data_IF_131339254718
#
_entry.id   IF_131339254718
#
_cell.length_a   1.000
_cell.length_b   1.000
_cell.length_c   1.000
_cell.angle_alpha   90.00
_cell.angle_beta   90.00
_cell.angle_gamma   90.00
#
_symmetry.space_group_name_H-M   'P 1'
#
loop_
_entity.id
_entity.type
_entity.pdbx_description
1 polymer ?
#
# COMPACT_ATOMS: atom_id res chain seq x y z
N UNK A 1 -32.47 -33.91 -11.25
CA UNK A 1 -31.25 -33.88 -10.53
C UNK A 1 -30.32 -33.31 -10.28
N UNK A 2 -29.94 -32.81 -9.67
CA UNK A 2 -28.48 -31.64 -9.41
C UNK A 2 -27.78 -32.58 -8.41
N UNK A 3 -26.87 -33.65 -8.58
CA UNK A 3 -25.92 -34.30 -7.20
C UNK A 3 -24.67 -32.27 -6.58
N UNK A 4 -25.08 -32.19 -5.65
CA UNK A 4 -24.15 -31.45 -5.07
C UNK A 4 -23.06 -32.24 -5.03
N UNK A 5 -21.66 -32.18 -5.78
CA UNK A 5 -20.50 -33.43 -5.21
C UNK A 5 -19.95 -32.26 -4.18
N UNK A 6 -19.96 -32.83 -2.70
CA UNK A 6 -19.12 -32.33 -1.74
C UNK A 6 -17.70 -32.81 -2.36
N UNK A 7 -16.56 -32.34 -2.90
CA UNK A 7 -15.61 -32.53 -3.11
C UNK A 7 -14.81 -32.30 -1.32
N UNK A 8 -13.78 -33.07 -1.17
CA UNK A 8 -13.53 -33.16 0.41
C UNK A 8 -12.11 -32.35 -0.17
N UNK A 9 -12.30 -31.06 0.47
CA UNK A 9 -10.66 -30.19 0.13
C UNK A 9 -9.70 -30.81 1.36
N UNK A 10 -8.67 -31.75 1.23
CA UNK A 10 -7.95 -32.10 2.32
C UNK A 10 -6.76 -31.43 1.84
N UNK A 11 -6.57 -30.47 2.89
CA UNK A 11 -4.77 -29.78 3.20
C UNK A 11 -3.72 -30.81 2.94
N UNK A 12 -2.55 -30.89 2.91
CA UNK A 12 -1.16 -31.85 2.94
C UNK A 12 -1.29 -32.60 4.06
N UNK A 13 -1.53 -32.06 5.36
CA UNK A 13 -1.35 -32.81 6.64
C UNK A 13 -2.30 -33.38 7.05
N UNK A 14 -3.44 -33.40 6.11
CA UNK A 14 -4.49 -33.98 6.53
C UNK A 14 -4.30 -35.40 5.06
N UNK A 15 -3.71 -35.35 4.05
CA UNK A 15 -3.41 -36.36 3.32
C UNK A 15 -2.36 -37.17 3.58
N UNK A 16 -1.24 -37.04 4.74
CA UNK A 16 -0.09 -37.27 5.18
C UNK A 16 -1.34 -38.33 5.99
N UNK A 17 -1.59 -38.06 7.30
CA UNK A 17 -2.59 -38.55 8.52
C UNK A 17 -3.38 -39.75 7.82
N UNK A 18 -4.08 -39.11 6.89
CA UNK A 18 -4.68 -40.05 5.95
C UNK A 18 -3.69 -41.81 5.29
N UNK A 19 -3.39 -41.18 4.74
CA UNK A 19 -1.99 -42.34 4.41
C UNK A 19 -1.31 -43.33 4.89
N UNK A 20 -0.49 -42.46 6.47
CA UNK A 20 -0.66 -42.87 7.63
C UNK A 20 -1.38 -44.31 8.24
N UNK A 21 -2.16 -43.98 7.98
CA UNK A 21 -2.91 -44.88 8.76
C UNK A 21 -4.06 -45.37 8.01
N UNK A 22 -4.25 -45.39 6.74
CA UNK A 22 -4.48 -46.28 5.65
C UNK A 22 -3.64 -47.79 5.97
N UNK A 23 -4.66 -48.81 5.25
CA UNK A 23 -4.46 -49.97 5.13
C UNK A 23 -3.91 -50.67 3.75
N UNK A 24 -4.45 -49.61 2.49
CA UNK A 24 -4.17 -50.00 1.00
C UNK A 24 -3.01 -49.78 0.82
N UNK A 25 -2.62 -51.27 -0.20
CA UNK A 25 -1.53 -51.36 -0.40
C UNK A 25 -0.77 -50.13 -1.16
N UNK A 26 -1.07 -49.04 -1.46
CA UNK A 26 -0.55 -48.24 -2.18
C UNK A 26 0.52 -47.64 -0.80
N UNK A 27 -0.44 -47.28 0.00
CA UNK A 27 -0.42 -46.60 1.02
C UNK A 27 0.84 -47.23 2.27
N UNK A 28 0.56 -48.52 2.05
CA UNK A 28 1.82 -48.82 3.17
C UNK A 28 2.83 -49.07 2.28
N UNK A 29 3.13 -48.88 0.78
CA UNK A 29 4.24 -48.52 0.10
C UNK A 29 4.77 -47.69 -0.06
N UNK A 30 4.03 -46.42 0.06
CA UNK A 30 4.06 -45.25 0.42
C UNK A 30 5.02 -44.97 1.89
N UNK A 31 4.28 -45.21 2.55
CA UNK A 31 4.26 -45.16 4.45
C UNK A 31 5.60 -46.12 4.55
N UNK A 32 6.40 -47.27 4.23
CA UNK A 32 7.39 -47.56 3.54
C UNK A 32 8.64 -46.70 3.51
N UNK A 33 8.48 -46.42 2.16
CA UNK A 33 9.59 -45.12 1.63
C UNK A 33 9.95 -44.09 2.06
N UNK A 34 8.82 -43.39 2.88
CA UNK A 34 9.00 -42.34 3.24
C UNK A 34 9.82 -42.89 4.59
N UNK A 35 9.18 -43.62 5.55
CA UNK A 35 10.15 -44.09 6.67
C UNK A 35 11.59 -44.78 6.46
N UNK A 36 11.77 -45.42 5.08
CA UNK A 36 13.07 -46.21 5.33
C UNK A 36 13.99 -45.17 4.85
N UNK A 37 13.72 -44.99 3.58
CA UNK A 37 14.50 -44.29 2.96
C UNK A 37 14.61 -42.61 3.13
N UNK A 38 13.05 -41.87 3.06
CA UNK A 38 12.87 -40.69 2.75
C UNK A 38 13.58 -39.58 4.69
N UNK A 39 12.91 -40.39 5.44
CA UNK A 39 12.98 -39.61 7.01
C UNK A 39 14.47 -39.75 7.17
N UNK A 40 14.92 -41.18 7.44
CA UNK A 40 16.32 -41.15 7.92
C UNK A 40 17.32 -40.73 6.95
N UNK A 41 17.07 -40.00 5.73
CA UNK A 41 17.86 -39.40 5.10
C UNK A 41 18.14 -37.59 5.01
N UNK A 42 16.81 -37.37 5.71
CA UNK A 42 16.25 -35.74 5.98
C UNK A 42 17.05 -35.70 7.85
N UNK A 43 17.29 -36.91 8.20
CA UNK A 43 17.75 -36.80 9.57
C UNK A 43 19.21 -36.69 9.79
N UNK A 44 19.89 -37.04 8.37
CA UNK A 44 21.22 -37.25 8.50
C UNK A 44 21.92 -36.57 7.69
N UNK A 45 21.11 -35.70 6.89
CA UNK A 45 21.74 -34.86 5.94
C UNK A 45 21.01 -33.41 5.89
N UNK A 46 19.77 -32.89 6.81
CA UNK A 46 18.84 -32.42 6.25
C UNK A 46 18.22 -32.27 4.77
N UNK A 47 18.41 -32.85 4.22
CA UNK A 47 17.90 -33.26 3.12
C UNK A 47 17.21 -34.04 2.62
N UNK A 48 16.62 -34.33 1.60
CA UNK A 48 16.21 -35.87 0.34
C UNK A 48 16.48 -35.50 -0.24
N UNK A 49 17.33 -36.08 -1.58
CA UNK A 49 18.00 -35.87 -2.83
C UNK A 49 17.56 -36.85 -3.65
N UNK A 50 17.02 -36.89 -4.79
CA UNK A 50 17.41 -38.50 -5.20
C UNK A 50 18.94 -38.54 -5.70
N UNK A 51 19.02 -39.85 -5.77
CA UNK A 51 20.40 -40.82 -6.60
C UNK A 51 21.20 -39.38 -7.51
N UNK A 52 20.33 -38.98 -8.65
CA UNK A 52 20.33 -38.61 -9.49
C UNK A 52 21.40 -36.95 -9.30
N UNK A 53 20.79 -36.65 -8.19
CA UNK A 53 21.24 -35.36 -7.87
C UNK A 53 22.27 -35.39 -7.17
N UNK A 54 22.67 -36.45 -6.37
CA UNK A 54 23.52 -36.75 -5.72
C UNK A 54 24.88 -37.31 -6.20
N UNK A 55 24.58 -37.73 -7.15
CA UNK A 55 25.65 -38.36 -7.82
C UNK A 55 27.00 -37.29 -8.83
N UNK A 56 25.99 -35.70 -8.72
CA UNK A 56 26.65 -34.85 -9.24
C UNK A 56 26.33 -33.75 -8.83
N UNK A 57 27.43 -33.32 -7.93
CA UNK A 57 27.26 -32.18 -6.43
C UNK A 57 27.71 -30.85 -7.22
N UNK A 58 28.41 -30.67 -8.48
CA UNK A 58 28.33 -29.70 -9.89
C UNK A 58 27.07 -29.21 -9.86
N UNK A 59 26.10 -29.86 -10.10
CA UNK A 59 24.31 -29.37 -10.73
C UNK A 59 23.87 -28.88 -9.00
N UNK A 60 24.39 -29.58 -8.38
CA UNK A 60 23.57 -29.49 -7.22
C UNK A 60 24.03 -27.92 -6.59
N UNK A 61 25.38 -27.61 -6.84
CA UNK A 61 25.74 -25.99 -6.38
C UNK A 61 25.37 -24.89 -7.47
N UNK A 62 25.38 -25.53 -8.70
CA UNK A 62 24.75 -24.60 -9.75
C UNK A 62 23.38 -24.03 -9.60
N UNK A 63 22.54 -24.79 -9.13
CA UNK A 63 20.95 -25.52 -8.71
C UNK A 63 20.52 -24.06 -7.55
N UNK A 64 21.49 -24.53 -6.65
CA UNK A 64 21.46 -23.67 -4.84
C UNK A 64 22.09 -22.15 -5.72
N UNK A 65 22.94 -21.85 -6.53
CA UNK A 65 23.67 -20.47 -6.69
C UNK A 65 22.41 -19.73 -7.57
N UNK A 66 21.64 -20.52 -8.75
CA UNK A 66 20.47 -19.81 -9.68
C UNK A 66 19.72 -19.62 -8.81
N UNK A 67 19.44 -20.44 -7.73
CA UNK A 67 18.01 -20.07 -6.82
C UNK A 67 18.45 -19.29 -5.76
N UNK A 68 19.55 -18.44 -5.48
CA UNK A 68 20.01 -17.93 -4.69
C UNK A 68 19.87 -16.53 -5.49
N UNK A 69 20.49 -16.37 -6.66
CA UNK A 69 20.43 -15.25 -7.49
C UNK A 69 18.63 -14.99 -7.57
N UNK A 70 17.48 -15.57 -7.82
CA UNK A 70 16.54 -15.60 -8.14
C UNK A 70 15.87 -15.27 -7.12
N UNK A 71 16.39 -15.50 -6.10
CA UNK A 71 15.79 -15.08 -4.44
C UNK A 71 16.42 -13.72 -4.02
N UNK A 72 17.58 -12.75 -4.30
CA UNK A 72 18.03 -11.70 -4.23
C UNK A 72 17.38 -10.89 -5.08
N UNK A 73 17.06 -10.85 -6.90
CA UNK A 73 16.41 -10.55 -7.57
C UNK A 73 15.07 -10.21 -6.62
N UNK A 74 14.26 -11.20 -6.79
CA UNK A 74 12.76 -11.12 -6.05
C UNK A 74 12.97 -10.55 -4.63
N UNK A 75 13.70 -10.76 -4.17
CA UNK A 75 13.75 -9.68 -2.51
C UNK A 75 13.58 -8.04 -3.01
N UNK A 76 15.07 -7.61 -4.19
CA UNK A 76 15.32 -6.37 -4.47
C UNK A 76 14.48 -5.93 -5.05
N UNK A 77 13.36 -6.67 -6.23
CA UNK A 77 12.49 -5.86 -7.15
C UNK A 77 11.01 -5.67 -6.28
N UNK A 78 11.38 -7.03 -5.24
CA UNK A 78 9.94 -6.80 -4.04
C UNK A 78 10.10 -5.08 -3.32
N UNK A 79 11.60 -5.04 -3.06
CA UNK A 79 11.45 -3.86 -2.20
C UNK A 79 11.53 -2.43 -2.88
N UNK A 80 11.88 -2.66 -3.98
CA UNK A 80 11.43 -1.47 -5.17
C UNK A 80 10.02 -1.22 -5.06
N UNK A 81 9.72 -2.17 -5.47
CA UNK A 81 7.48 -2.12 -5.41
C UNK A 81 7.14 -1.65 -4.05
N UNK A 82 7.65 -2.19 -2.95
CA UNK A 82 7.32 -1.69 -1.38
C UNK A 82 7.76 0.27 -1.13
N UNK A 83 9.03 0.43 -2.04
CA UNK A 83 9.34 1.43 -2.35
C UNK A 83 8.54 2.96 -2.68
N UNK A 84 7.71 1.75 -3.91
CA UNK A 84 6.65 2.72 -5.07
C UNK A 84 5.52 2.85 -4.65
N UNK A 85 4.84 1.63 -3.98
CA UNK A 85 3.66 1.51 -3.40
C UNK A 85 3.20 2.51 -3.39
N UNK A 86 3.74 3.79 -2.39
CA UNK A 86 2.81 4.79 -2.12
C UNK A 86 2.65 6.01 -2.52
N UNK A 87 3.81 5.94 -4.48
CA UNK A 87 3.57 6.44 -5.68
C UNK A 87 2.23 6.39 -6.39
N UNK A 88 2.22 4.46 -7.00
CA UNK A 88 0.93 4.05 -7.73
C UNK A 88 -0.27 4.24 -7.14
N UNK A 89 -0.06 3.94 -5.60
CA UNK A 89 -1.58 3.90 -5.13
C UNK A 89 -2.41 6.04 -5.37
N UNK A 90 -0.59 6.23 -5.11
CA UNK A 90 -1.26 7.97 -5.46
C UNK A 90 -1.87 8.46 -6.39
N UNK A 91 -1.45 7.70 -7.97
CA UNK A 91 -1.90 8.53 -9.08
C UNK A 91 -3.48 8.21 -9.37
N UNK A 92 -3.69 6.55 -9.16
CA UNK A 92 -4.99 6.45 -9.47
C UNK A 92 -6.22 7.44 -9.02
N UNK A 93 -5.95 7.36 -7.56
CA UNK A 93 -7.02 8.15 -6.64
C UNK A 93 -7.53 9.57 -6.94
N UNK A 94 -6.03 10.22 -7.40
CA UNK A 94 -6.17 11.88 -7.54
C UNK A 94 -6.54 12.36 -9.05
N UNK A 95 -6.70 11.38 -10.12
CA UNK A 95 -6.76 11.45 -11.61
C UNK A 95 -8.04 11.29 -11.82
N UNK A 96 -8.95 11.05 -10.71
CA UNK A 96 -10.31 10.74 -11.23
C UNK A 96 -11.26 12.43 -10.63
N UNK A 97 -10.83 13.15 -9.89
CA UNK A 97 -12.04 14.29 -9.60
C UNK A 97 -11.03 15.86 -10.68
N UNK A 98 -11.91 16.01 -11.78
CA UNK A 98 -11.60 16.87 -12.30
C UNK A 98 -12.30 18.49 -11.62
N UNK A 99 -12.92 18.13 -10.86
CA UNK A 99 -13.67 18.68 -9.90
C UNK A 99 -12.97 19.47 -8.57
N UNK A 100 -13.17 20.68 -8.22
CA UNK A 100 -12.46 21.28 -6.95
C UNK A 100 -12.98 20.81 -5.62
N UNK A 101 -12.45 20.61 -5.05
CA UNK A 101 -13.14 20.21 -3.62
C UNK A 101 -12.42 21.19 -2.51
N UNK A 102 -13.47 20.88 -1.46
CA UNK A 102 -13.28 21.95 -0.19
C UNK A 102 -11.70 21.19 0.46
N UNK A 103 -11.00 22.36 1.30
CA UNK A 103 -10.03 22.08 1.83
C UNK A 103 -10.06 20.54 2.99
N UNK A 104 -11.67 21.13 3.66
CA UNK A 104 -11.64 19.89 4.98
C UNK A 104 -12.19 18.60 4.12
N UNK A 105 -12.30 18.22 3.08
CA UNK A 105 -12.63 16.86 2.02
C UNK A 105 -11.34 16.84 1.57
N UNK A 106 -10.16 17.60 1.03
CA UNK A 106 -8.64 16.80 1.27
C UNK A 106 -7.91 16.49 2.12
N UNK A 107 -8.71 17.07 3.51
CA UNK A 107 -8.07 16.29 4.94
C UNK A 107 -8.02 15.00 4.78
N UNK A 108 -9.63 14.86 4.90
CA UNK A 108 -10.00 13.44 4.96
C UNK A 108 -9.29 12.50 4.28
N UNK A 109 -9.53 13.16 2.76
CA UNK A 109 -8.64 11.76 1.82
C UNK A 109 -7.37 11.56 1.97
N UNK A 110 -6.53 12.51 2.59
CA UNK A 110 -5.09 12.81 3.02
C UNK A 110 -5.20 11.67 4.49
N UNK A 111 -5.73 11.47 5.16
CA UNK A 111 -5.75 11.18 6.61
C UNK A 111 -6.61 9.33 6.04
N UNK A 112 -7.07 9.03 5.29
CA UNK A 112 -7.80 7.84 4.78
C UNK A 112 -6.13 7.18 3.80
N UNK A 113 -5.76 8.07 3.18
CA UNK A 113 -4.05 7.52 2.44
C UNK A 113 -2.94 7.18 3.67
N UNK A 114 -3.32 7.18 5.21
CA UNK A 114 -2.08 7.29 6.02
C UNK A 114 -1.75 8.10 6.63
N UNK A 115 -2.00 9.67 6.30
CA UNK A 115 -1.44 10.94 7.00
C UNK A 115 -1.95 11.69 8.13
N UNK A 116 -1.47 11.59 9.42
CA UNK A 116 -2.73 11.78 10.51
C UNK A 116 -2.69 13.06 10.66
N UNK A 117 -4.02 13.27 9.65
CA UNK A 117 -4.38 15.06 9.26
C UNK A 117 -5.61 15.58 9.65
N UNK A 118 -5.88 16.08 10.45
CA UNK A 118 -7.07 16.69 10.27
C UNK A 118 -7.51 18.64 9.72
N UNK A 119 -8.91 18.56 9.60
CA UNK A 119 -9.16 19.84 8.60
C UNK A 119 -8.81 20.59 9.13
N UNK A 120 -8.55 21.50 10.61
CA UNK A 120 -7.94 22.23 11.02
C UNK A 120 -6.36 22.35 11.12
N UNK A 121 -6.33 21.05 11.34
CA UNK A 121 -4.28 21.16 10.84
C UNK A 121 -4.01 21.77 9.97
N UNK A 122 -4.38 20.97 8.67
CA UNK A 122 -4.33 21.65 7.46
C UNK A 122 -4.61 23.09 7.13
N UNK A 123 -5.37 23.51 7.70
CA UNK A 123 -5.52 24.94 7.37
C UNK A 123 -4.87 25.60 8.05
N UNK A 124 -4.65 25.14 8.82
CA UNK A 124 -3.36 26.25 9.91
C UNK A 124 -1.91 25.66 9.24
N UNK A 125 -1.55 24.63 8.86
CA UNK A 125 -0.24 23.94 7.78
C UNK A 125 -0.42 25.65 6.61
N UNK A 126 -1.87 25.30 5.80
CA UNK A 126 -1.45 25.94 4.97
C UNK A 126 -1.08 27.56 5.39
N UNK A 127 -1.73 28.01 5.93
CA UNK A 127 -1.48 29.28 6.22
C UNK A 127 0.24 29.45 6.79
N UNK A 128 0.09 29.06 7.62
CA UNK A 128 2.19 29.12 8.16
C UNK A 128 2.98 28.84 6.69
N UNK A 129 2.40 27.80 6.12
CA UNK A 129 2.65 27.82 4.41
C UNK A 129 2.84 28.87 3.40
N UNK A 130 2.29 29.82 3.53
CA UNK A 130 1.91 30.88 3.27
C UNK A 130 1.15 30.53 1.40
N UNK A 131 0.35 29.54 1.52
CA UNK A 131 -0.74 29.10 0.90
C UNK A 131 -1.94 29.71 1.10
N UNK A 132 -2.44 30.03 2.31
CA UNK A 132 -3.62 30.66 2.23
C UNK A 132 -3.22 32.01 3.48
N UNK A 133 -3.95 33.33 3.39
CA UNK A 133 -3.26 33.90 4.38
C UNK A 133 -3.70 33.70 5.45
N UNK A 134 -3.24 34.55 6.92
CA UNK A 134 -3.31 34.29 8.14
C UNK A 134 -3.47 35.57 9.11
N UNK A 135 -3.16 36.77 7.82
CA UNK A 135 -3.94 37.80 8.59
C UNK A 135 -5.56 37.99 9.29
N UNK A 136 -6.40 37.79 10.51
CA UNK A 136 -7.02 38.04 11.15
C UNK A 136 -7.90 38.74 10.09
N UNK A 137 -9.22 38.93 9.23
CA UNK A 137 -9.87 39.74 9.17
C UNK A 137 -10.89 38.96 7.93
N UNK A 138 -11.44 39.77 6.64
CA UNK A 138 -12.13 39.71 5.72
C UNK A 138 -11.76 38.71 4.68
N UNK A 139 -10.05 38.49 4.78
CA UNK A 139 -9.33 37.64 3.52
C UNK A 139 -8.98 36.47 4.78
N UNK A 140 -9.30 35.91 5.70
CA UNK A 140 -8.67 34.72 6.44
C UNK A 140 -9.55 33.72 5.74
N UNK A 141 -8.14 33.08 5.35
CA UNK A 141 -8.01 31.56 4.84
C UNK A 141 -8.19 31.78 3.03
N UNK A 142 -8.40 33.01 2.77
CA UNK A 142 -7.88 33.29 1.11
C UNK A 142 -6.52 33.08 0.96
N UNK A 143 -6.59 32.36 -0.75
CA UNK A 143 -5.64 32.12 -1.38
C UNK A 143 -4.83 32.90 -1.28
N UNK A 144 -3.37 32.95 -1.06
CA UNK A 144 -2.69 33.86 -1.49
C UNK A 144 -2.85 34.05 -2.93
N UNK A 145 -1.49 35.66 -3.37
CA UNK A 145 -1.80 35.40 -4.99
C UNK A 145 -0.58 34.35 -5.56
N UNK A 146 0.64 34.04 -4.97
CA UNK A 146 1.22 32.95 -5.15
C UNK A 146 0.74 31.56 -5.27
N UNK A 147 -0.59 31.34 -4.73
CA UNK A 147 -0.74 29.93 -4.61
C UNK A 147 -1.97 29.68 -5.90
N UNK A 148 -2.48 31.40 -6.42
CA UNK A 148 -3.28 31.70 -7.02
C UNK A 148 -2.88 31.49 -8.72
N UNK A 149 -1.06 31.60 -8.95
CA UNK A 149 -0.36 31.82 -9.88
C UNK A 149 -0.13 30.33 -10.17
N UNK A 150 0.06 29.49 -9.07
CA UNK A 150 0.39 28.26 -9.07
C UNK A 150 -1.07 27.40 -10.01
N UNK A 151 -1.88 27.83 -9.92
CA UNK A 151 -3.63 27.43 -10.14
C UNK A 151 -4.04 26.43 -8.90
N UNK A 152 -3.58 26.45 -7.82
CA UNK A 152 -3.88 25.38 -6.99
C UNK A 152 -5.26 25.55 -6.16
N UNK A 153 -5.53 26.71 -6.54
CA UNK A 153 -7.35 26.78 -5.02
C UNK A 153 -7.94 27.92 -6.41
N UNK A 154 -9.54 27.64 -5.92
CA UNK A 154 -10.43 28.75 -6.75
C UNK A 154 -10.98 28.98 -5.14
N UNK A 155 -11.87 30.17 -5.99
CA UNK A 155 -12.85 30.56 -4.45
C UNK A 155 -14.39 30.58 -4.93
N UNK A 156 -15.17 29.94 -4.24
CA UNK A 156 -16.35 30.13 -4.20
C UNK A 156 -17.11 31.14 -3.20
N UNK A 157 -17.34 32.39 -3.64
CA UNK A 157 -17.80 33.19 -3.43
C UNK A 157 -19.60 32.65 -3.16
N UNK A 158 -19.96 33.13 -1.87
CA UNK A 158 -21.80 32.87 -1.39
C UNK A 158 -22.40 34.07 -0.57
N UNK A 159 -23.54 34.08 -1.50
CA UNK A 159 -24.03 35.86 -0.79
C UNK A 159 -24.96 34.85 0.22
N UNK A 160 -25.20 35.87 1.29
CA UNK A 160 -25.76 35.56 2.47
C UNK A 160 -26.81 36.64 2.90
N UNK A 161 -28.09 36.81 2.70
CA UNK A 161 -29.01 37.72 2.78
C UNK A 161 -29.43 37.26 4.52
N UNK A 162 -29.06 38.41 5.28
CA UNK A 162 -29.61 38.46 6.69
C UNK A 162 -31.22 39.00 6.96
N UNK A 163 -31.57 38.69 7.90
CA UNK A 163 -33.27 39.42 8.55
C UNK A 163 -33.22 41.01 8.34
N UNK A 164 -32.36 41.57 8.31
CA UNK A 164 -32.19 42.95 7.92
C UNK A 164 -31.56 43.95 6.87
N UNK A 165 -31.61 42.86 6.00
CA UNK A 165 -32.01 42.87 4.29
C UNK A 165 -30.66 43.50 3.70
N UNK A 166 -29.58 43.48 4.54
CA UNK A 166 -28.19 43.52 4.00
C UNK A 166 -27.82 42.31 3.90
N UNK A 167 -26.30 42.05 2.34
CA UNK A 167 -26.19 41.20 2.25
C UNK A 167 -24.74 40.97 2.46
N UNK A 168 -24.38 39.80 3.16
CA UNK A 168 -22.46 40.01 3.16
C UNK A 168 -22.02 38.68 2.39
N UNK A 169 -20.80 38.57 1.67
CA UNK A 169 -20.34 37.66 0.85
C UNK A 169 -19.44 36.39 1.42
N UNK A 170 -19.77 36.01 1.90
CA UNK A 170 -18.66 34.94 2.22
C UNK A 170 -18.20 34.23 1.35
N UNK A 171 -16.57 33.73 1.82
CA UNK A 171 -15.89 33.44 0.20
C UNK A 171 -14.73 31.96 0.85
N UNK A 172 -15.01 31.26 -0.04
CA UNK A 172 -14.68 29.90 0.50
C UNK A 172 -13.44 29.20 -0.31
N UNK A 173 -12.08 28.76 -0.16
CA UNK A 173 -11.20 28.13 -0.43
C UNK A 173 -11.69 26.89 -0.93
N UNK A 174 -11.16 26.23 -2.62
CA UNK A 174 -11.53 25.77 -2.87
C UNK A 174 -10.40 24.53 -3.45
N UNK A 175 -10.04 23.39 -3.78
CA UNK A 175 -8.25 23.07 -4.04
C UNK A 175 -8.57 22.52 -5.30
N UNK A 176 -8.09 23.17 -6.46
CA UNK A 176 -8.30 22.58 -8.44
C UNK A 176 -7.82 20.92 -7.84
N UNK A 177 -8.15 20.05 -8.93
CA UNK A 177 -7.52 18.85 -9.37
C UNK A 177 -5.63 19.01 -9.25
N UNK A 178 -5.15 20.16 -9.84
CA UNK A 178 -3.71 20.22 -9.78
C UNK A 178 -2.99 20.69 -8.36
N UNK A 179 -4.18 21.27 -7.94
CA UNK A 179 -3.61 21.70 -6.68
C UNK A 179 -3.63 20.31 -5.56
N UNK A 180 -5.09 19.60 -5.70
CA UNK A 180 -4.90 17.94 -5.17
C UNK A 180 -3.71 17.20 -5.15
N UNK A 181 -3.01 16.69 -6.69
CA UNK A 181 -1.98 16.77 -6.91
C UNK A 181 -0.88 17.42 -6.25
N UNK A 182 -0.56 18.43 -6.18
CA UNK A 182 0.32 18.94 -5.63
C UNK A 182 0.79 18.84 -3.83
N UNK A 183 -0.77 18.81 -3.07
CA UNK A 183 -0.64 19.10 -1.97
C UNK A 183 0.00 17.63 -1.23
N UNK A 184 -0.96 16.84 -1.88
CA UNK A 184 -0.91 15.32 -1.38
C UNK A 184 0.68 14.87 -1.39
N UNK A 185 1.17 15.01 -2.66
CA UNK A 185 3.09 15.17 -2.73
C UNK A 185 3.32 15.73 -2.26
N UNK A 186 3.28 16.99 -2.13
CA UNK A 186 3.92 17.36 -0.90
C UNK A 186 3.98 16.79 0.58
N UNK A 187 3.04 16.04 1.16
CA UNK A 187 2.60 15.67 2.46
C UNK A 187 3.10 14.24 2.19
N UNK A 188 3.71 13.42 1.15
CA UNK A 188 4.32 12.36 1.14
C UNK A 188 5.77 12.52 1.19
N UNK A 189 5.93 13.45 0.85
CA UNK A 189 7.53 13.53 0.75
C UNK A 189 8.16 14.23 1.99
N UNK A 190 6.92 14.75 2.96
CA UNK A 190 6.97 15.66 4.35
C UNK A 190 7.24 13.89 5.24
N UNK A 191 6.61 13.08 5.25
CA UNK A 191 6.51 11.67 5.90
C UNK A 191 7.70 11.04 5.50
N UNK A 192 8.16 10.66 4.58
CA UNK A 192 9.46 10.28 3.91
C UNK A 192 10.66 10.56 4.29
N UNK A 193 10.76 12.16 4.45
CA UNK A 193 11.71 12.81 4.92
C UNK A 193 12.00 12.96 6.42
N UNK A 194 10.50 12.80 7.01
CA UNK A 194 10.85 12.19 8.61
C UNK A 194 11.03 11.23 9.33
N UNK A 195 10.70 10.35 8.02
CA UNK A 195 10.82 8.59 8.61
C UNK A 195 12.51 8.62 8.57
N UNK A 196 13.18 9.14 7.26
CA UNK A 196 14.79 9.23 7.14
C UNK A 196 15.27 9.82 8.20
N UNK A 197 14.73 10.81 8.81
CA UNK A 197 15.46 11.76 9.61
C UNK A 197 15.61 10.81 11.41
N UNK A 198 14.41 10.13 11.36
CA UNK A 198 14.28 9.32 12.59
C UNK A 198 15.15 7.93 12.53
N UNK A 199 15.69 7.17 11.44
CA UNK A 199 16.77 6.09 11.05
C UNK A 199 18.19 6.70 11.03
N UNK A 200 18.58 7.68 11.25
CA UNK A 200 20.16 8.37 11.41
C UNK A 200 19.90 8.65 12.83
#
# INVERSE_FOLDING_TARGET
MGRNQNTPIINESGLYSLVLSSKLPAAKKFKRWVTSEVLPNIRKYGMYAKDELLDNPDLLIQVATELKKEREEKKLLQEQMKKQKPKVLFADAVSVAHTSILVGDLAKLIKQNGIDIGAKRLFAWLRENGYLIRRKGTDYNMPTQYSMDLGLFEVKETSITHSDGHISISKTPKITGKGQIYFINKFVEKQTKSEIACTK
#
